data_IF_608424596744
#
_entry.id   IF_608424596744
#
_cell.length_a   1.000
_cell.length_b   1.000
_cell.length_c   1.000
_cell.angle_alpha   90.00
_cell.angle_beta   90.00
_cell.angle_gamma   90.00
#
_symmetry.space_group_name_H-M   'P 1'
#
loop_
_entity.id
_entity.type
_entity.pdbx_description
1 polymer ?
#
# COMPACT_ATOMS: atom_id res chain seq x y z
N UNK A 1 59.58 -3.24 -32.10
CA UNK A 1 58.36 -4.17 -31.75
C UNK A 1 58.02 -3.62 -30.73
N UNK A 2 58.55 -2.84 -29.64
CA UNK A 2 57.51 -1.65 -28.82
C UNK A 2 56.55 -0.90 -28.86
N UNK A 3 56.83 -0.49 -30.84
CA UNK A 3 55.75 0.87 -30.60
C UNK A 3 54.16 0.06 -31.28
N UNK A 4 54.43 -1.12 -31.67
CA UNK A 4 52.69 -1.66 -31.47
C UNK A 4 52.54 -2.53 -30.22
N UNK A 5 53.02 -2.52 -28.93
CA UNK A 5 52.73 -3.00 -28.08
C UNK A 5 52.39 -1.59 -27.08
N UNK A 6 52.96 -0.19 -27.34
CA UNK A 6 52.26 1.00 -27.06
C UNK A 6 51.13 1.46 -27.71
N UNK A 7 50.86 1.28 -28.90
CA UNK A 7 49.90 1.07 -29.59
C UNK A 7 48.35 0.10 -28.93
N UNK A 8 48.92 -1.13 -28.86
CA UNK A 8 48.15 -1.29 -27.88
C UNK A 8 47.75 -1.42 -26.23
N UNK A 9 48.31 -1.16 -25.88
CA UNK A 9 48.14 -0.36 -24.30
C UNK A 9 47.13 0.33 -24.48
N UNK A 10 47.42 2.00 -25.42
CA UNK A 10 46.98 3.25 -25.74
C UNK A 10 45.17 2.84 -25.78
N UNK A 11 45.21 1.49 -26.99
CA UNK A 11 43.55 1.60 -27.41
C UNK A 11 43.15 0.75 -26.47
N UNK A 12 43.68 -0.06 -25.29
CA UNK A 12 43.02 -0.81 -24.08
C UNK A 12 42.50 0.05 -23.16
N UNK A 13 43.14 1.10 -22.84
CA UNK A 13 43.25 2.45 -21.76
C UNK A 13 42.12 3.27 -22.32
N UNK A 14 42.22 3.33 -23.40
CA UNK A 14 41.07 4.41 -24.07
C UNK A 14 39.56 3.26 -24.05
N UNK A 15 39.52 2.17 -24.39
CA UNK A 15 38.77 1.53 -24.54
C UNK A 15 37.86 1.40 -22.57
N UNK A 16 38.86 1.46 -21.70
CA UNK A 16 38.97 1.44 -20.09
C UNK A 16 37.97 2.46 -20.01
N UNK A 17 38.22 3.80 -20.32
CA UNK A 17 38.12 5.15 -20.22
C UNK A 17 36.50 5.46 -20.97
N UNK A 18 36.46 4.90 -22.34
CA UNK A 18 35.24 5.11 -22.45
C UNK A 18 34.03 4.15 -22.07
N UNK A 19 34.08 3.06 -21.09
CA UNK A 19 33.71 2.16 -20.71
C UNK A 19 33.31 2.97 -19.36
N UNK A 20 34.31 3.65 -18.69
CA UNK A 20 33.97 4.28 -17.07
C UNK A 20 33.20 5.70 -17.25
N UNK A 21 32.99 5.74 -18.40
CA UNK A 21 32.28 6.70 -19.41
C UNK A 21 30.74 6.67 -19.27
N UNK A 22 30.47 5.77 -19.87
CA UNK A 22 29.08 5.10 -20.15
C UNK A 22 28.42 5.00 -18.92
N UNK A 23 29.21 4.08 -18.20
CA UNK A 23 29.16 3.36 -16.78
C UNK A 23 28.62 4.95 -15.82
N UNK A 24 29.39 6.16 -15.85
CA UNK A 24 28.90 7.11 -15.18
C UNK A 24 27.75 8.25 -15.84
N UNK A 25 27.37 7.87 -17.48
CA UNK A 25 26.93 8.48 -18.02
C UNK A 25 25.40 7.80 -17.52
N UNK A 26 25.40 6.84 -17.63
CA UNK A 26 24.29 5.74 -17.24
C UNK A 26 24.05 5.55 -15.53
N UNK A 27 24.79 5.72 -14.94
CA UNK A 27 24.36 6.46 -13.48
C UNK A 27 23.70 7.67 -13.11
N UNK A 28 24.55 8.43 -13.72
CA UNK A 28 23.65 9.80 -14.05
C UNK A 28 22.86 10.11 -14.65
N UNK A 29 21.91 9.46 -15.39
CA UNK A 29 21.00 9.27 -16.93
C UNK A 29 20.04 7.90 -16.43
N UNK A 30 19.59 7.20 -15.99
CA UNK A 30 19.68 5.76 -15.79
C UNK A 30 18.22 5.52 -16.57
N UNK A 31 18.16 4.63 -17.41
CA UNK A 31 17.36 4.27 -18.42
C UNK A 31 15.93 4.46 -18.09
N UNK A 32 15.43 5.45 -18.89
CA UNK A 32 14.18 5.47 -18.13
C UNK A 32 12.61 4.75 -18.91
N UNK A 33 11.73 3.68 -18.37
CA UNK A 33 10.67 3.05 -18.90
C UNK A 33 9.22 3.99 -18.81
N UNK A 34 8.73 4.58 -19.94
CA UNK A 34 7.41 5.73 -19.45
C UNK A 34 6.29 4.27 -19.15
N UNK A 35 5.82 5.07 -18.00
CA UNK A 35 4.19 3.83 -17.24
C UNK A 35 3.16 4.63 -17.43
N UNK A 36 2.71 4.33 -18.44
CA UNK A 36 0.97 5.13 -18.44
C UNK A 36 0.58 4.71 -17.08
N UNK A 37 0.08 5.62 -16.40
CA UNK A 37 -0.54 5.85 -15.08
C UNK A 37 -2.33 5.71 -15.44
N UNK A 38 -2.67 4.61 -15.86
CA UNK A 38 -4.70 4.82 -15.83
C UNK A 38 -5.42 4.82 -14.93
N UNK A 39 -5.53 6.44 -14.59
CA UNK A 39 -6.40 5.89 -13.09
C UNK A 39 -7.45 5.36 -12.55
N UNK A 40 -8.45 5.24 -13.83
CA UNK A 40 -9.25 4.26 -14.40
C UNK A 40 -9.43 2.85 -13.54
N UNK A 41 -8.42 2.22 -13.92
CA UNK A 41 -7.50 1.25 -13.68
C UNK A 41 -7.10 0.86 -11.94
N UNK A 42 -6.46 1.84 -11.75
CA UNK A 42 -6.44 2.25 -10.74
C UNK A 42 -6.97 2.19 -9.06
N UNK A 43 -8.50 2.97 -9.81
CA UNK A 43 -9.56 3.13 -8.85
C UNK A 43 -10.07 1.76 -8.57
N UNK A 44 -10.20 1.02 -10.02
CA UNK A 44 -10.79 -0.37 -9.65
C UNK A 44 -10.02 -1.54 -8.77
N UNK A 45 -8.86 -1.36 -9.07
CA UNK A 45 -7.65 -2.25 -8.48
C UNK A 45 -7.91 -2.07 -6.88
N UNK A 46 -8.23 -0.51 -6.28
CA UNK A 46 -8.12 -0.47 -5.16
C UNK A 46 -9.09 -0.86 -4.86
N UNK A 47 -10.60 -1.40 -5.01
CA UNK A 47 -11.94 -2.03 -4.41
C UNK A 47 -11.78 -3.35 -4.01
N UNK A 48 -11.34 -4.46 -4.64
CA UNK A 48 -10.82 -5.89 -4.11
C UNK A 48 -9.75 -5.75 -3.03
N UNK A 49 -8.66 -5.23 -3.16
CA UNK A 49 -7.84 -5.28 -1.78
C UNK A 49 -8.17 -4.13 -0.99
N UNK A 50 -9.17 -3.39 -0.70
CA UNK A 50 -9.82 -2.41 -0.15
C UNK A 50 -11.12 -3.53 0.82
N UNK A 51 -11.58 -4.25 0.24
CA UNK A 51 -12.57 -5.15 0.94
C UNK A 51 -11.76 -6.17 1.92
N UNK A 52 -10.49 -6.70 1.03
CA UNK A 52 -9.54 -7.83 1.57
C UNK A 52 -8.81 -7.56 3.28
N UNK A 53 -8.11 -5.96 2.75
CA UNK A 53 -7.89 -5.59 3.78
C UNK A 53 -9.01 -4.76 5.28
N UNK A 54 -9.48 -4.46 5.02
CA UNK A 54 -11.00 -4.59 6.26
C UNK A 54 -11.57 -5.67 6.46
N UNK A 55 -11.60 -6.70 5.55
CA UNK A 55 -11.63 -7.68 6.01
C UNK A 55 -10.55 -8.43 7.20
N UNK A 56 -9.55 -8.44 6.38
CA UNK A 56 -8.26 -8.84 7.77
C UNK A 56 -8.09 -8.31 8.96
N UNK A 57 -8.17 -6.85 8.96
CA UNK A 57 -8.38 -6.64 10.25
C UNK A 57 -9.88 -6.40 10.78
N UNK A 58 -11.19 -6.72 10.87
CA UNK A 58 -11.92 -7.16 11.21
C UNK A 58 -11.76 -8.34 11.91
N UNK A 59 -11.46 -9.20 10.72
CA UNK A 59 -10.95 -11.14 11.60
C UNK A 59 -9.53 -10.84 12.89
N UNK A 60 -8.63 -10.08 12.55
CA UNK A 60 -7.49 -9.92 13.32
C UNK A 60 -8.45 -9.16 14.61
N UNK A 61 -9.22 -8.03 14.77
CA UNK A 61 -9.71 -7.50 15.58
C UNK A 61 -10.94 -8.81 16.42
N UNK A 62 -11.63 -9.26 16.09
CA UNK A 62 -12.36 -10.26 16.34
C UNK A 62 -11.57 -11.63 16.87
N UNK A 63 -10.54 -12.12 16.85
CA UNK A 63 -10.10 -12.96 16.87
C UNK A 63 -9.21 -13.11 18.12
N UNK A 64 -8.92 -10.88 18.62
CA UNK A 64 -7.84 -11.24 19.82
C UNK A 64 -9.13 -10.36 20.59
N UNK A 65 -9.99 -10.11 20.49
CA UNK A 65 -11.29 -9.82 21.37
C UNK A 65 -12.14 -10.76 22.54
N UNK A 66 -11.18 -11.05 23.21
CA UNK A 66 -11.52 -12.52 24.62
C UNK A 66 -10.74 -12.19 25.47
N UNK A 67 -11.54 -12.74 27.08
CA UNK A 67 -11.21 -12.33 28.14
C UNK A 67 -10.16 -12.99 28.62
N UNK A 68 -9.25 -11.31 29.13
CA UNK A 68 -8.19 -11.54 29.54
C UNK A 68 -7.04 -11.64 28.24
N UNK A 69 -7.23 -11.19 27.11
CA UNK A 69 -6.02 -10.72 25.95
C UNK A 69 -4.85 -9.76 26.44
N UNK A 70 -3.96 -10.07 26.04
CA UNK A 70 -2.43 -9.73 26.38
C UNK A 70 -2.43 -8.69 26.38
N UNK A 71 -3.01 -7.80 24.99
CA UNK A 71 -2.91 -6.37 23.86
C UNK A 71 -3.94 -6.25 23.63
N UNK A 72 -4.65 -5.43 22.94
CA UNK A 72 -5.70 -4.65 22.12
C UNK A 72 -5.82 -5.14 20.68
N UNK A 73 -6.79 -5.98 20.18
CA UNK A 73 -6.91 -6.79 18.93
C UNK A 73 -6.32 -5.63 17.48
N UNK A 74 -6.30 -4.08 17.52
CA UNK A 74 -5.97 -3.45 16.45
C UNK A 74 -3.87 -3.06 16.53
N UNK A 75 -3.48 -3.49 17.76
CA UNK A 75 -1.93 -3.93 17.60
C UNK A 75 -1.94 -4.72 16.34
N UNK A 76 -2.64 -6.16 16.18
CA UNK A 76 -1.64 -6.93 15.23
C UNK A 76 -2.41 -6.83 14.30
N UNK A 77 -3.79 -5.83 13.59
CA UNK A 77 -4.41 -5.15 12.56
C UNK A 77 -2.74 -4.19 11.84
N UNK A 78 -2.33 -3.51 12.97
CA UNK A 78 -1.31 -2.04 12.55
C UNK A 78 -0.28 -2.78 12.10
N UNK A 79 0.47 -4.24 13.41
CA UNK A 79 1.50 -4.64 12.39
C UNK A 79 1.59 -4.90 11.47
N UNK A 80 0.50 -5.90 10.83
CA UNK A 80 0.48 -7.08 10.04
C UNK A 80 0.35 -6.03 8.57
N UNK A 81 -0.12 -5.01 8.85
CA UNK A 81 -0.36 -3.99 7.53
C UNK A 81 0.90 -3.32 7.15
N UNK A 82 1.46 -3.06 8.00
CA UNK A 82 3.23 -2.61 8.28
C UNK A 82 4.39 -3.67 7.89
N UNK A 83 4.30 -4.44 8.04
CA UNK A 83 4.63 -5.82 7.76
C UNK A 83 4.60 -6.04 5.98
N UNK A 84 3.23 -6.31 5.53
CA UNK A 84 2.96 -6.45 4.22
C UNK A 84 3.42 -4.84 3.33
N UNK A 85 3.30 -3.80 3.66
CA UNK A 85 3.74 -2.47 3.50
C UNK A 85 5.32 -3.12 3.52
N UNK A 86 6.07 -3.36 4.24
CA UNK A 86 7.36 -3.26 4.39
C UNK A 86 7.99 -4.01 3.24
N UNK A 87 7.37 -4.91 2.82
CA UNK A 87 7.36 -6.37 1.30
C UNK A 87 7.51 -5.08 0.58
N UNK A 88 6.46 -4.84 0.12
CA UNK A 88 5.70 -4.28 -0.76
C UNK A 88 6.96 -3.00 -1.06
N UNK A 89 7.21 -2.14 -0.20
CA UNK A 89 8.33 -0.49 -0.31
C UNK A 89 9.65 -1.29 -0.95
N UNK A 90 10.34 -2.64 -0.54
CA UNK A 90 11.57 -3.37 -0.63
C UNK A 90 11.18 -3.43 -2.68
N UNK A 91 10.25 -4.25 -3.13
CA UNK A 91 9.54 -4.56 -3.98
C UNK A 91 9.42 -3.55 -5.09
N UNK A 92 8.97 -2.43 -4.65
CA UNK A 92 8.35 -1.37 -5.56
C UNK A 92 8.69 -0.94 -6.97
N UNK A 93 9.65 -1.44 -6.98
CA UNK A 93 10.30 -1.40 -8.69
C UNK A 93 10.06 -2.32 -9.58
N UNK A 94 10.16 -3.65 -9.36
CA UNK A 94 9.68 -4.79 -9.61
C UNK A 94 8.50 -4.82 -9.97
N UNK A 95 7.49 -4.66 -9.09
CA UNK A 95 6.13 -4.49 -8.67
C UNK A 95 5.69 -3.23 -10.16
N UNK A 96 6.13 -2.29 -9.87
CA UNK A 96 5.59 -1.14 -10.62
C UNK A 96 6.30 -1.54 -12.19
N UNK A 97 7.26 -2.06 -12.77
CA UNK A 97 7.47 -2.45 -14.34
C UNK A 97 6.72 -3.74 -14.14
N UNK A 98 6.38 -4.70 -13.10
CA UNK A 98 5.57 -5.70 -13.41
C UNK A 98 3.60 -5.55 -14.15
N UNK A 99 3.49 -4.68 -13.53
CA UNK A 99 1.99 -4.71 -13.31
C UNK A 99 1.97 -3.41 -12.38
N UNK A 100 1.83 -1.81 -12.75
CA UNK A 100 1.39 -0.97 -11.94
C UNK A 100 0.64 -0.86 -11.12
N UNK A 101 -0.64 -1.10 -11.61
CA UNK A 101 -1.65 -1.15 -10.79
C UNK A 101 -1.84 -2.17 -9.49
N UNK A 102 -1.21 -2.82 -9.47
CA UNK A 102 -1.32 -4.12 -8.52
C UNK A 102 -0.18 -3.44 -7.05
N UNK A 103 1.18 -2.96 -7.52
CA UNK A 103 1.71 -1.90 -6.23
C UNK A 103 0.63 -1.34 -5.48
N UNK A 104 -0.39 0.01 -6.67
CA UNK A 104 -0.96 0.59 -5.86
C UNK A 104 -2.36 -0.25 -5.15
N UNK A 105 -2.89 -1.18 -5.44
CA UNK A 105 -3.73 -2.23 -4.94
C UNK A 105 -3.20 -2.92 -3.77
N UNK A 106 -2.11 -3.49 -3.63
CA UNK A 106 -1.35 -3.75 -2.46
C UNK A 106 -0.84 -2.59 -1.67
N UNK A 107 -0.85 -1.28 -1.68
CA UNK A 107 -0.21 -0.44 -0.53
C UNK A 107 -1.03 0.22 -0.49
N UNK A 108 -1.92 0.86 -1.76
CA UNK A 108 -3.54 1.92 -1.04
C UNK A 108 -4.02 1.15 -0.74
N UNK A 109 -4.79 -0.30 -1.47
CA UNK A 109 -6.31 -1.13 -1.24
C UNK A 109 -6.24 -1.56 -0.20
N UNK A 110 -4.75 -2.79 -0.17
CA UNK A 110 -4.41 -3.97 1.19
C UNK A 110 -3.93 -3.34 2.57
N UNK A 111 -2.93 -2.73 2.56
CA UNK A 111 -2.52 -2.16 3.34
C UNK A 111 -2.80 -1.10 4.00
N UNK A 112 -3.76 -0.03 3.09
CA UNK A 112 -4.08 0.85 3.40
C UNK A 112 -5.75 0.85 4.25
N UNK A 113 -6.15 -0.73 4.19
CA UNK A 113 -7.26 -0.87 4.79
C UNK A 113 -7.63 -2.01 5.47
N UNK A 114 -6.29 -3.00 5.68
CA UNK A 114 -5.76 -3.59 7.05
C UNK A 114 -5.09 -2.20 8.27
N UNK A 115 -4.60 -1.12 8.01
CA UNK A 115 -4.19 -0.30 8.67
C UNK A 115 -5.09 0.64 8.87
N UNK A 116 -5.33 0.96 10.22
CA UNK A 116 -6.30 2.60 10.53
C UNK A 116 -5.71 3.57 11.34
N UNK A 117 -5.66 4.46 11.18
CA UNK A 117 -5.44 5.51 12.29
C UNK A 117 -6.32 5.97 12.68
N UNK A 118 -7.59 6.25 12.49
CA UNK A 118 -9.06 6.78 13.17
C UNK A 118 -9.09 5.71 14.26
N UNK A 119 -9.15 4.37 14.26
CA UNK A 119 -9.41 3.49 15.13
C UNK A 119 -8.30 3.23 15.78
N UNK A 120 -7.11 3.60 15.90
CA UNK A 120 -5.97 3.97 16.76
C UNK A 120 -6.00 5.36 17.67
N UNK A 121 -6.44 6.44 16.91
CA UNK A 121 -6.64 7.70 17.29
C UNK A 121 -8.34 7.12 18.65
N UNK A 122 -9.08 6.85 18.13
CA UNK A 122 -10.28 6.64 19.01
C UNK A 122 -9.72 5.52 20.49
N UNK A 123 -8.80 4.20 19.81
CA UNK A 123 -8.47 3.73 21.34
C UNK A 123 -7.38 4.66 22.42
N UNK A 124 -6.49 5.66 21.76
CA UNK A 124 -6.05 6.42 22.44
C UNK A 124 -6.76 7.04 23.44
N UNK A 125 -7.69 8.18 23.15
CA UNK A 125 -9.07 8.61 23.33
C UNK A 125 -9.55 7.99 24.04
N UNK A 126 -10.06 6.37 24.29
CA UNK A 126 -10.89 6.21 25.42
C UNK A 126 -9.84 5.57 26.28
N UNK A 127 -8.39 5.25 26.19
CA UNK A 127 -7.56 5.20 26.92
C UNK A 127 -8.16 6.70 28.24
N UNK A 128 -7.47 7.62 27.80
CA UNK A 128 -7.43 8.88 28.35
C UNK A 128 -8.88 9.04 28.79
N UNK A 129 -9.79 8.50 28.49
CA UNK A 129 -11.06 9.27 28.78
C UNK A 129 -11.88 8.35 29.45
N UNK A 130 -11.20 6.62 29.30
CA UNK A 130 -11.58 5.47 30.67
C UNK A 130 -13.08 5.62 30.39
N UNK A 131 -13.64 5.49 29.05
CA UNK A 131 -14.84 5.01 28.31
C UNK A 131 -15.58 3.93 29.07
N UNK A 132 -14.62 3.04 29.40
CA UNK A 132 -15.05 1.46 29.93
C UNK A 132 -15.58 1.39 31.55
N UNK A 133 -15.73 3.14 31.71
CA UNK A 133 -15.75 3.17 33.29
C UNK A 133 -15.27 2.71 34.43
N UNK A 134 -14.15 1.55 34.00
CA UNK A 134 -13.07 1.02 34.57
C UNK A 134 -12.61 1.58 36.48
N UNK A 135 -12.40 1.76 37.59
CA UNK A 135 -12.29 1.96 38.29
C UNK A 135 -10.38 1.90 38.62
N UNK A 136 -10.14 3.17 38.00
CA UNK A 136 -8.64 3.98 37.91
C UNK A 136 -8.46 5.54 38.07
N UNK A 137 -7.52 5.39 38.97
CA UNK A 137 -6.75 7.02 38.90
C UNK A 137 -6.61 7.35 37.64
N UNK A 138 -6.96 8.56 37.51
CA UNK A 138 -6.31 10.09 36.60
C UNK A 138 -4.98 9.29 36.12
N UNK A 139 -4.10 9.15 36.41
CA UNK A 139 -2.58 8.62 36.36
C UNK A 139 -2.90 7.36 35.27
N UNK A 140 -3.78 6.48 35.79
CA UNK A 140 -3.87 5.03 35.22
C UNK A 140 -4.47 5.27 33.60
N UNK A 141 -5.09 6.58 33.66
CA UNK A 141 -6.07 6.58 32.20
C UNK A 141 -5.11 7.56 31.52
N UNK A 142 -3.96 8.15 31.94
CA UNK A 142 -3.00 8.68 31.20
C UNK A 142 -2.21 7.29 30.66
N UNK A 143 -1.83 6.69 31.42
CA UNK A 143 -0.88 5.76 31.25
C UNK A 143 -1.53 4.67 30.08
N UNK A 144 -2.88 4.36 30.25
CA UNK A 144 -3.71 3.97 29.23
C UNK A 144 -3.66 4.37 27.64
N UNK A 145 -3.98 5.99 27.99
CA UNK A 145 -3.80 6.05 26.38
C UNK A 145 -2.41 6.26 25.85
N UNK A 146 -1.32 6.60 26.55
CA UNK A 146 -0.16 6.59 26.47
C UNK A 146 0.54 4.80 25.82
N UNK A 147 0.21 3.67 26.81
CA UNK A 147 0.47 2.16 26.70
C UNK A 147 -0.11 2.46 25.22
N UNK A 148 -1.04 2.73 24.75
CA UNK A 148 -1.99 2.96 23.47
C UNK A 148 -1.11 3.29 22.11
N UNK A 149 -0.88 4.15 22.26
CA UNK A 149 0.37 4.98 21.20
C UNK A 149 1.48 4.46 21.80
N UNK A 150 2.44 4.18 22.43
CA UNK A 150 3.41 3.54 22.46
C UNK A 150 3.69 1.87 21.80
N UNK A 151 3.08 1.69 22.17
CA UNK A 151 2.94 0.31 21.67
C UNK A 151 2.76 -0.20 20.28
N UNK A 152 1.37 0.65 19.91
CA UNK A 152 0.66 0.54 18.36
C UNK A 152 2.25 1.20 17.56
N UNK A 153 2.81 2.26 18.21
CA UNK A 153 3.79 3.00 16.93
C UNK A 153 4.71 1.69 16.98
N UNK A 154 5.32 1.54 18.32
CA UNK A 154 6.56 0.34 17.83
C UNK A 154 6.15 -0.85 17.55
N UNK A 155 5.29 -1.41 17.52
CA UNK A 155 4.37 -3.15 17.12
C UNK A 155 4.16 -2.09 15.17
N UNK A 156 4.13 -0.76 14.64
CA UNK A 156 4.14 -0.90 13.38
C UNK A 156 5.39 -0.64 12.62
N UNK A 157 6.41 -0.35 13.86
CA UNK A 157 7.50 -0.03 13.06
C UNK A 157 8.49 -1.45 13.06
N UNK A 158 8.49 -2.16 14.13
CA UNK A 158 8.67 -3.61 14.39
C UNK A 158 8.44 -4.30 12.84
N UNK A 159 7.09 -4.14 12.98
CA UNK A 159 5.98 -5.26 11.43
C UNK A 159 7.23 -4.28 10.33
N UNK A 160 6.98 -3.37 10.18
CA UNK A 160 7.45 -2.39 8.88
C UNK A 160 9.18 -2.96 8.61
N UNK A 161 10.03 -2.97 9.62
CA UNK A 161 11.34 -3.40 9.48
C UNK A 161 11.39 -4.99 9.22
N UNK A 162 10.04 -5.75 9.78
CA UNK A 162 10.58 -7.50 9.58
C UNK A 162 10.25 -7.40 8.18
N UNK A 163 9.05 -6.47 7.76
CA UNK A 163 8.60 -6.88 6.39
C UNK A 163 9.72 -6.72 5.09
N UNK A 164 11.19 -5.60 5.98
CA UNK A 164 12.10 -5.29 5.08
C UNK A 164 12.94 -6.83 4.83
N UNK A 165 12.87 -7.27 6.04
CA UNK A 165 14.46 -8.47 5.98
C UNK A 165 13.71 -9.56 4.91
N UNK A 166 12.31 -9.80 5.66
CA UNK A 166 11.51 -10.85 4.41
C UNK A 166 11.79 -10.45 3.31
N UNK A 167 11.60 -9.29 3.26
CA UNK A 167 11.64 -9.12 1.56
C UNK A 167 12.86 -9.50 1.07
N UNK A 168 14.29 -9.18 1.43
CA UNK A 168 15.56 -9.42 1.23
C UNK A 168 15.67 -10.69 1.51
N UNK A 169 14.96 -11.42 2.23
CA UNK A 169 15.43 -13.20 2.18
C UNK A 169 14.67 -13.48 0.57
N UNK A 170 13.60 -13.12 0.84
CA UNK A 170 12.50 -13.64 -0.76
C UNK A 170 13.66 -13.01 -2.04
N UNK A 171 14.26 -11.93 -1.68
CA UNK A 171 14.86 -12.06 -2.97
C UNK A 171 16.11 -12.63 -3.13
N UNK A 172 16.69 -13.02 -2.03
CA UNK A 172 17.96 -13.88 -2.28
C UNK A 172 17.52 -15.59 -1.88
N UNK A 173 16.30 -15.84 -1.51
CA UNK A 173 15.90 -17.60 -2.37
C UNK A 173 15.72 -17.35 -4.00
N UNK A 174 15.58 -16.53 -4.95
CA UNK A 174 15.29 -15.80 -5.75
C UNK A 174 14.00 -16.52 -6.28
N UNK A 175 13.39 -16.27 -5.64
CA UNK A 175 11.51 -16.10 -5.76
C UNK A 175 11.11 -15.40 -6.79
N UNK A 176 11.91 -13.79 -6.93
CA UNK A 176 10.66 -12.84 -7.80
C UNK A 176 11.54 -12.99 -9.08
N UNK A 177 12.80 -13.05 -8.91
CA UNK A 177 14.04 -13.44 -10.48
C UNK A 177 13.53 -14.10 -11.64
N UNK A 178 13.23 -15.55 -11.56
CA UNK A 178 13.40 -15.96 -12.63
C UNK A 178 11.69 -15.16 -13.47
N UNK A 179 10.63 -14.91 -12.65
CA UNK A 179 9.18 -14.94 -13.26
C UNK A 179 9.43 -12.64 -13.94
N UNK A 180 10.26 -12.38 -12.85
CA UNK A 180 10.60 -10.88 -13.67
C UNK A 180 11.89 -10.91 -14.69
N UNK A 181 12.74 -11.64 -14.70
CA UNK A 181 13.42 -11.96 -15.76
C UNK A 181 12.93 -12.48 -17.08
N UNK A 182 11.80 -13.23 -16.94
CA UNK A 182 11.13 -14.11 -18.47
C UNK A 182 10.43 -12.97 -18.62
N UNK A 183 9.89 -11.90 -17.59
CA UNK A 183 9.50 -11.05 -18.58
C UNK A 183 10.11 -9.30 -19.03
N UNK A 184 11.05 -9.31 -18.59
CA UNK A 184 12.37 -8.70 -18.81
C UNK A 184 12.88 -8.84 -19.88
N UNK A 185 12.81 -10.66 -20.18
CA UNK A 185 13.41 -10.43 -21.07
C UNK A 185 12.17 -10.48 -22.85
N UNK A 186 10.85 -10.92 -22.29
CA UNK A 186 9.85 -10.55 -23.60
C UNK A 186 9.75 -9.37 -23.75
N UNK A 187 10.13 -8.44 -22.89
CA UNK A 187 10.33 -6.87 -23.10
C UNK A 187 11.76 -6.54 -24.00
N UNK A 188 12.68 -7.03 -23.92
CA UNK A 188 13.91 -7.04 -24.53
C UNK A 188 13.69 -7.75 -25.97
N UNK A 189 12.81 -8.41 -26.27
CA UNK A 189 12.53 -9.36 -27.24
C UNK A 189 12.16 -8.30 -27.98
N UNK A 190 10.92 -7.48 -27.39
CA UNK A 190 10.26 -6.22 -28.76
C UNK A 190 11.47 -5.38 -28.96
N UNK A 191 12.67 -5.04 -28.30
CA UNK A 191 13.41 -4.16 -28.42
C UNK A 191 14.87 -4.57 -29.58
N UNK A 192 14.76 -5.74 -29.39
CA UNK A 192 16.14 -6.58 -30.05
C UNK A 192 15.73 -6.86 -31.74
N UNK A 193 14.47 -6.75 -32.32
CA UNK A 193 14.09 -6.55 -33.30
C UNK A 193 15.13 -5.78 -34.43
N UNK A 194 15.71 -4.70 -32.99
CA UNK A 194 16.73 -3.91 -34.46
C UNK A 194 18.06 -4.22 -33.36
N UNK A 195 19.21 -5.01 -34.03
CA UNK A 195 20.10 -5.28 -33.66
C UNK A 195 21.07 -6.03 -33.34
N UNK A 196 21.37 -7.01 -33.51
CA UNK A 196 22.39 -8.12 -33.02
C UNK A 196 23.48 -8.33 -32.92
N UNK A 197 23.61 -8.53 -31.85
CA UNK A 197 25.19 -9.03 -31.34
C UNK A 197 24.67 -9.02 -30.00
N UNK A 198 25.51 -10.68 -29.52
CA UNK A 198 26.06 -11.37 -28.39
C UNK A 198 26.51 -11.19 -27.56
N UNK A 199 27.12 -10.53 -26.43
CA UNK A 199 27.93 -10.62 -25.29
C UNK A 199 27.42 -10.81 -23.62
N UNK A 200 28.33 -12.24 -23.29
CA UNK A 200 28.08 -12.67 -22.32
C UNK A 200 29.25 -11.63 -21.09
N UNK A 201 28.29 -11.04 -19.93
CA UNK A 201 29.30 -10.69 -19.16
C UNK A 201 28.24 -10.87 -17.78
N UNK A 202 29.16 -11.37 -16.77
CA UNK A 202 29.43 -11.30 -15.34
C UNK A 202 28.38 -10.67 -14.72
N UNK A 203 28.16 -11.60 -13.54
CA UNK A 203 27.14 -11.39 -12.19
C UNK A 203 27.17 -9.91 -11.34
N UNK A 204 27.42 -9.14 -11.78
CA UNK A 204 28.27 -8.33 -10.72
C UNK A 204 27.73 -6.54 -11.81
N UNK A 205 27.47 -6.70 -12.50
CA UNK A 205 26.52 -5.44 -14.07
C UNK A 205 25.23 -5.66 -13.54
N UNK A 206 24.41 -6.40 -13.07
CA UNK A 206 22.87 -6.77 -13.13
C UNK A 206 22.14 -5.95 -12.05
N UNK A 207 22.62 -4.82 -11.42
CA UNK A 207 22.21 -4.31 -10.64
C UNK A 207 22.06 -2.49 -10.94
N UNK A 208 23.08 -2.28 -11.85
CA UNK A 208 22.92 -0.93 -12.57
C UNK A 208 22.25 -0.55 -13.60
N UNK A 209 21.97 -1.47 -14.04
CA UNK A 209 21.26 -1.64 -15.27
C UNK A 209 19.38 -1.67 -15.33
N UNK A 210 19.04 -1.22 -14.55
CA UNK A 210 17.63 -1.50 -13.89
C UNK A 210 16.96 -0.31 -14.01
N UNK A 211 16.20 -0.03 -15.36
CA UNK A 211 15.71 0.95 -15.40
C UNK A 211 14.44 1.18 -14.53
N UNK A 212 14.43 3.05 -14.48
CA UNK A 212 14.01 3.33 -13.47
C UNK A 212 12.67 4.12 -14.30
N UNK A 213 10.98 3.41 -13.24
CA UNK A 213 9.85 3.92 -14.38
C UNK A 213 9.83 5.21 -13.86
N UNK A 214 9.11 6.00 -14.95
CA UNK A 214 8.76 7.29 -14.91
C UNK A 214 7.31 7.59 -15.43
N UNK A 215 6.30 8.17 -14.22
CA UNK A 215 5.02 7.72 -14.50
C UNK A 215 4.68 9.03 -15.62
N UNK A 216 3.83 8.35 -16.48
CA UNK A 216 3.24 9.53 -16.96
C UNK A 216 1.43 9.26 -17.16
N UNK A 217 0.96 10.52 -16.29
CA UNK A 217 -0.52 10.47 -15.84
C UNK A 217 -0.95 10.89 -17.18
N UNK A 218 -1.86 9.19 -17.34
CA UNK A 218 -3.51 9.34 -18.06
C UNK A 218 -4.58 10.01 -17.23
N UNK A 219 -5.51 10.89 -17.31
CA UNK A 219 -6.72 10.72 -16.99
C UNK A 219 -7.23 9.63 -16.79
N UNK A 220 -8.72 9.52 -16.25
CA UNK A 220 -9.85 8.92 -16.52
C UNK A 220 -10.53 8.27 -17.93
N UNK A 221 -9.58 8.90 -18.24
CA UNK A 221 -9.96 8.28 -20.00
C UNK A 221 -10.05 6.60 -20.00
N UNK A 222 -10.94 6.17 -20.67
CA UNK A 222 -11.20 4.62 -21.72
C UNK A 222 -10.11 4.49 -22.45
N UNK A 223 -9.74 5.76 -22.93
CA UNK A 223 -8.79 5.40 -24.14
C UNK A 223 -7.53 4.23 -24.12
N UNK A 224 -7.30 3.63 -24.53
CA UNK A 224 -6.04 2.68 -24.74
C UNK A 224 -6.10 1.42 -23.68
N UNK A 225 -6.81 1.25 -23.05
CA UNK A 225 -7.27 -0.15 -22.22
C UNK A 225 -7.12 -0.92 -23.11
N UNK A 226 -6.16 -2.25 -22.40
CA UNK A 226 -5.59 -3.28 -23.13
C UNK A 226 -6.13 -4.59 -22.30
N UNK A 227 -6.68 -5.85 -22.83
CA UNK A 227 -7.62 -6.95 -22.12
C UNK A 227 -7.16 -7.27 -20.76
N UNK A 228 -6.06 -6.83 -20.03
CA UNK A 228 -5.72 -7.05 -18.81
C UNK A 228 -6.40 -5.78 -18.12
N UNK A 229 -6.09 -4.58 -18.42
CA UNK A 229 -6.86 -3.54 -17.70
C UNK A 229 -8.48 -3.70 -17.48
N UNK A 230 -9.71 -4.10 -19.32
CA UNK A 230 -10.70 -4.51 -18.82
C UNK A 230 -11.16 -5.58 -17.34
N UNK A 231 -10.11 -6.93 -17.77
CA UNK A 231 -10.12 -7.55 -16.32
C UNK A 231 -10.32 -7.14 -15.51
N UNK A 232 -9.31 -6.18 -15.02
CA UNK A 232 -9.20 -5.83 -13.70
C UNK A 232 -10.41 -4.88 -12.94
N UNK A 233 -10.80 -4.03 -14.26
CA UNK A 233 -12.06 -3.00 -14.29
C UNK A 233 -13.16 -4.49 -13.97
N UNK A 234 -13.43 -4.89 -14.98
CA UNK A 234 -14.26 -6.06 -14.40
C UNK A 234 -14.88 -6.82 -13.27
N UNK A 235 -13.29 -7.34 -12.92
CA UNK A 235 -13.40 -8.07 -11.35
C UNK A 235 -13.42 -7.31 -10.13
N UNK A 236 -12.75 -5.29 -10.56
CA UNK A 236 -12.83 -4.07 -9.52
C UNK A 236 -14.61 -4.30 -9.21
N UNK A 237 -15.30 -3.83 -10.37
CA UNK A 237 -16.90 -3.71 -10.39
C UNK A 237 -17.80 -4.97 -9.76
N UNK A 238 -17.41 -5.93 -10.00
CA UNK A 238 -17.99 -7.30 -9.75
C UNK A 238 -17.66 -7.62 -7.93
N UNK A 239 -16.43 -7.65 -8.14
CA UNK A 239 -16.14 -7.57 -6.56
C UNK A 239 -17.11 -6.80 -5.54
N UNK A 240 -17.36 -5.39 -5.87
CA UNK A 240 -18.33 -4.38 -5.52
C UNK A 240 -20.01 -4.74 -5.33
N UNK A 241 -20.44 -4.98 -6.82
CA UNK A 241 -21.27 -5.60 -6.22
C UNK A 241 -21.95 -6.87 -5.87
N UNK A 242 -20.92 -7.66 -5.62
CA UNK A 242 -21.25 -8.93 -4.50
C UNK A 242 -21.26 -8.43 -3.31
N UNK A 243 -20.34 -7.58 -3.01
CA UNK A 243 -20.71 -7.20 -1.47
C UNK A 243 -21.99 -6.34 -0.73
N UNK A 244 -22.23 -5.38 -2.21
CA UNK A 244 -23.16 -4.97 -1.73
C UNK A 244 -24.60 -6.12 -2.05
N UNK A 245 -24.70 -7.08 -2.84
CA UNK A 245 -25.55 -7.97 -2.99
C UNK A 245 -25.31 -8.91 -1.53
N UNK A 246 -24.27 -8.82 -1.21
CA UNK A 246 -24.10 -9.35 0.37
C UNK A 246 -24.76 -8.81 1.15
N UNK A 247 -24.71 -7.64 1.34
CA UNK A 247 -25.20 -6.31 2.27
C UNK A 247 -26.90 -6.60 2.12
N UNK A 248 -27.01 -6.70 0.93
CA UNK A 248 -28.23 -6.57 0.73
C UNK A 248 -29.36 -8.12 1.33
N UNK A 249 -29.06 -9.37 0.92
CA UNK A 249 -28.99 -10.63 1.52
C UNK A 249 -28.55 -11.53 2.88
N UNK A 250 -28.12 -10.27 3.54
CA UNK A 250 -27.40 -10.95 4.40
C UNK A 250 -28.20 -11.03 5.71
N UNK A 251 -28.37 -11.82 6.49
CA UNK A 251 -29.04 -11.88 7.90
C UNK A 251 -28.65 -10.57 9.04
N UNK A 252 -29.47 -10.17 9.80
CA UNK A 252 -28.72 -9.25 10.82
C UNK A 252 -27.68 -9.08 11.34
N UNK A 253 -27.16 -10.20 11.74
CA UNK A 253 -25.85 -10.70 12.30
C UNK A 253 -24.68 -10.78 11.64
N UNK A 254 -24.74 -10.63 10.45
CA UNK A 254 -23.83 -10.34 8.96
C UNK A 254 -23.92 -9.27 8.17
N UNK A 255 -25.07 -8.71 8.43
CA UNK A 255 -25.13 -7.03 7.62
C UNK A 255 -24.54 -6.08 8.01
N UNK A 256 -24.20 -5.94 9.16
CA UNK A 256 -22.92 -5.10 9.80
C UNK A 256 -20.97 -5.62 9.18
N UNK A 257 -21.07 -6.35 9.00
CA UNK A 257 -20.20 -6.71 8.01
C UNK A 257 -20.00 -6.87 6.69
N UNK A 258 -21.14 -7.33 5.89
CA UNK A 258 -20.95 -6.77 4.53
C UNK A 258 -21.32 -5.44 3.90
N UNK A 259 -22.02 -4.37 4.91
CA UNK A 259 -22.14 -2.61 4.45
C UNK A 259 -20.88 -2.65 5.01
N UNK A 260 -19.67 -2.99 6.09
CA UNK A 260 -18.43 -2.44 6.28
C UNK A 260 -17.62 -2.61 4.55
N UNK A 261 -18.09 -4.22 4.05
CA UNK A 261 -17.36 -4.62 2.69
C UNK A 261 -17.73 -3.22 1.52
N UNK A 262 -18.53 -2.36 2.14
CA UNK A 262 -19.17 -1.98 1.12
C UNK A 262 -18.88 -0.31 1.10
N UNK A 263 -18.74 -0.35 2.63
CA UNK A 263 -18.27 1.48 2.41
C UNK A 263 -16.72 1.40 2.61
N UNK A 264 -16.01 0.21 2.49
CA UNK A 264 -14.16 0.41 2.57
C UNK A 264 -13.66 0.32 1.52
N UNK A 265 -14.23 -0.05 0.03
CA UNK A 265 -13.71 0.99 -1.62
C UNK A 265 -14.06 2.22 -1.24
N UNK A 266 -14.84 3.38 -0.42
CA UNK A 266 -15.16 4.36 -0.46
C UNK A 266 -14.19 5.52 0.10
N UNK A 267 -14.09 4.22 1.38
CA UNK A 267 -13.01 4.98 1.96
C UNK A 267 -11.86 5.22 1.65
N UNK A 268 -11.09 3.95 0.68
CA UNK A 268 -9.62 4.28 0.34
C UNK A 268 -10.01 4.81 -1.22
N UNK A 269 -10.57 4.44 -1.75
CA UNK A 269 -10.60 5.40 -3.17
C UNK A 269 -10.85 7.12 -2.62
N UNK A 270 -11.63 7.63 -1.25
CA UNK A 270 -11.43 9.17 -1.06
C UNK A 270 -9.57 9.14 -0.31
N UNK A 271 -9.23 8.63 -0.09
CA UNK A 271 -7.86 8.58 0.42
C UNK A 271 -6.93 8.44 -0.58
N UNK A 272 -7.23 7.38 -1.50
CA UNK A 272 -6.28 7.72 -2.61
C UNK A 272 -6.33 9.09 -3.58
N UNK A 273 -7.54 9.33 -3.53
CA UNK A 273 -8.17 10.83 -4.37
C UNK A 273 -7.58 11.80 -3.74
N UNK A 274 -7.60 12.11 -2.31
CA UNK A 274 -7.09 12.93 -1.69
C UNK A 274 -5.51 12.75 -1.63
N UNK A 275 -4.96 11.92 -1.79
CA UNK A 275 -3.27 11.75 -1.89
C UNK A 275 -2.62 12.04 -3.57
N UNK A 276 -3.30 12.77 -4.26
CA UNK A 276 -2.55 13.75 -5.73
C UNK A 276 -2.78 15.13 -5.32
N UNK A 277 -2.93 15.39 -4.01
CA UNK A 277 -2.74 16.92 -3.35
C UNK A 277 -1.57 17.10 -2.40
N UNK A 278 -1.27 15.55 -2.00
CA UNK A 278 0.46 15.43 -1.47
C UNK A 278 1.32 16.31 -2.58
N UNK A 279 2.43 16.51 -1.36
CA UNK A 279 2.79 17.45 -2.65
C UNK A 279 2.83 19.36 -3.13
N UNK A 280 1.72 19.24 -3.36
CA UNK A 280 1.34 20.54 -3.76
C UNK A 280 1.24 22.26 -3.10
N UNK A 281 1.64 21.67 -1.91
CA UNK A 281 2.03 23.13 -1.44
C UNK A 281 4.08 22.73 -0.89
N UNK A 282 3.99 21.78 -0.46
CA UNK A 282 5.55 21.43 -0.32
C UNK A 282 6.08 20.13 -0.43
N UNK A 283 7.02 19.81 -1.50
CA UNK A 283 7.58 18.52 -1.38
C UNK A 283 7.33 17.49 -0.10
N UNK A 284 7.67 17.69 0.69
CA UNK A 284 7.94 17.61 1.85
C UNK A 284 6.62 17.28 2.92
N UNK A 285 5.31 17.82 2.35
CA UNK A 285 4.37 17.78 3.40
C UNK A 285 3.23 17.29 2.57
N UNK A 286 2.84 15.99 3.44
CA UNK A 286 1.51 15.03 3.14
C UNK A 286 0.59 15.53 3.21
N UNK A 287 -0.45 16.72 2.86
CA UNK A 287 -1.44 17.37 2.97
C UNK A 287 -2.17 16.40 2.97
N UNK A 288 -2.69 15.94 2.02
CA UNK A 288 -3.41 14.98 1.18
C UNK A 288 -3.92 13.72 2.40
N UNK A 289 -2.48 13.44 2.62
CA UNK A 289 -2.37 12.29 3.67
C UNK A 289 -2.93 12.70 4.98
N UNK A 290 -2.76 13.78 4.82
CA UNK A 290 -3.18 14.04 6.49
C UNK A 290 -4.45 14.81 6.74
N UNK A 291 -4.84 14.91 5.49
CA UNK A 291 -6.56 15.66 5.46
C UNK A 291 -7.04 14.50 5.16
N UNK A 292 -6.94 13.58 4.62
CA UNK A 292 -7.51 12.07 5.22
C UNK A 292 -8.06 11.35 6.23
N UNK A 293 -6.48 11.45 6.79
CA UNK A 293 -6.42 11.06 8.72
C UNK A 293 -7.53 11.97 9.29
N UNK A 294 -7.34 13.43 9.28
CA UNK A 294 -8.24 14.38 9.99
C UNK A 294 -9.66 13.89 9.61
N UNK A 295 -10.05 13.97 8.69
CA UNK A 295 -11.50 13.95 7.96
C UNK A 295 -11.97 12.70 8.51
N UNK A 296 -11.54 11.30 8.42
CA UNK A 296 -12.02 10.00 8.90
C UNK A 296 -11.39 10.19 10.52
N UNK A 297 -11.25 10.18 11.02
CA UNK A 297 -11.15 10.64 12.81
C UNK A 297 -12.53 11.63 12.90
N UNK A 298 -12.36 12.81 12.60
CA UNK A 298 -13.48 13.80 12.64
C UNK A 298 -15.07 13.07 12.50
N UNK A 299 -15.10 12.30 11.24
CA UNK A 299 -16.25 11.76 11.22
C UNK A 299 -16.51 10.30 12.07
N UNK A 300 -15.27 9.56 12.53
CA UNK A 300 -15.68 8.42 13.73
C UNK A 300 -16.16 8.93 14.59
N UNK A 301 -15.46 10.53 14.96
CA UNK A 301 -15.81 10.99 15.99
C UNK A 301 -17.05 11.43 16.00
N UNK A 302 -17.79 11.76 15.48
CA UNK A 302 -19.25 12.22 15.17
C UNK A 302 -20.20 10.74 15.14
N UNK A 303 -20.00 9.93 14.60
CA UNK A 303 -20.30 8.45 14.75
C UNK A 303 -20.56 8.08 16.03
N UNK A 304 -19.55 8.31 16.87
CA UNK A 304 -19.48 7.69 18.29
C UNK A 304 -20.30 8.46 19.15
N UNK A 305 -19.86 9.81 19.22
CA UNK A 305 -21.22 10.83 19.43
C UNK A 305 -22.73 10.69 19.67
N UNK A 306 -22.85 10.22 18.22
CA UNK A 306 -24.36 9.70 17.96
C UNK A 306 -25.06 8.93 19.00
N UNK A 307 -23.98 7.53 18.31
CA UNK A 307 -24.30 6.32 18.94
C UNK A 307 -24.52 6.13 20.65
N UNK A 308 -23.76 7.04 21.13
CA UNK A 308 -23.71 7.01 22.53
C UNK A 308 -24.92 8.05 23.35
N UNK A 309 -25.26 9.15 22.40
CA UNK A 309 -25.92 10.03 22.63
C UNK A 309 -27.31 10.25 22.71
N UNK A 310 -27.51 9.01 21.30
CA UNK A 310 -29.31 8.77 21.63
C UNK A 310 -29.64 7.26 20.58
N UNK A 311 -30.85 6.64 21.04
CA UNK A 311 -31.62 5.60 21.10
C UNK A 311 -31.70 5.55 19.23
N UNK A 312 -31.11 4.76 19.19
CA UNK A 312 -31.26 4.36 17.36
C UNK A 312 -31.58 2.95 17.10
N UNK A 313 -32.72 2.60 15.85
CA UNK A 313 -33.10 1.51 15.86
C UNK A 313 -31.95 0.84 15.66
N UNK A 314 -32.00 -0.75 15.32
CA UNK A 314 -31.11 -1.95 15.28
C UNK A 314 -30.42 -1.76 13.49
N UNK A 315 -31.13 -1.04 12.78
CA UNK A 315 -30.59 -0.64 11.07
C UNK A 315 -29.72 0.37 11.11
N UNK A 316 -29.86 1.26 12.16
CA UNK A 316 -29.46 2.91 12.18
C UNK A 316 -27.91 2.04 12.77
N UNK A 317 -27.74 1.17 13.76
CA UNK A 317 -26.74 1.28 14.93
C UNK A 317 -25.24 0.45 13.14
N UNK A 318 -26.02 -0.53 12.86
CA UNK A 318 -25.31 -1.44 12.30
C UNK A 318 -24.79 -0.31 10.51
N UNK A 319 -25.62 0.38 10.56
CA UNK A 319 -24.74 1.15 9.05
C UNK A 319 -23.91 2.11 9.69
N UNK A 320 -24.12 3.05 10.91
CA UNK A 320 -23.30 3.09 11.83
C UNK A 320 -22.07 2.90 11.88
N UNK A 321 -22.38 1.24 12.44
CA UNK A 321 -21.25 0.65 13.14
C UNK A 321 -19.84 0.27 11.66
N UNK A 322 -21.04 -0.05 10.42
CA UNK A 322 -20.39 0.08 9.27
C UNK A 322 -19.47 0.93 8.28
N UNK A 323 -19.91 2.25 8.87
CA UNK A 323 -19.15 3.47 8.23
C UNK A 323 -17.75 4.04 8.83
N UNK A 324 -18.21 4.14 10.65
CA UNK A 324 -17.00 3.95 11.30
C UNK A 324 -16.08 2.92 11.08
N UNK A 325 -16.38 1.56 10.66
CA UNK A 325 -15.64 0.67 10.56
C UNK A 325 -14.93 0.22 8.66
N UNK A 326 -16.18 0.67 8.24
CA UNK A 326 -15.81 0.86 6.68
C UNK A 326 -15.18 1.94 5.97
N UNK A 327 -15.56 3.09 5.90
CA UNK A 327 -15.52 4.07 5.71
C UNK A 327 -14.37 4.92 6.14
N UNK A 328 -14.68 5.32 7.72
CA UNK A 328 -13.49 5.71 8.15
C UNK A 328 -12.13 5.16 8.80
N UNK A 329 -12.46 3.69 8.67
CA UNK A 329 -11.24 2.57 8.59
C UNK A 329 -10.21 2.51 7.72
N UNK A 330 -10.76 2.94 6.76
CA UNK A 330 -10.12 3.01 5.43
C UNK A 330 -9.58 4.29 4.80
N UNK A 331 -10.09 5.35 5.30
CA UNK A 331 -9.69 6.71 4.78
C UNK A 331 -8.51 7.27 5.01
N UNK A 332 -8.02 6.88 6.27
CA UNK A 332 -7.30 7.44 7.29
C UNK A 332 -6.07 6.38 6.87
N UNK A 333 -4.63 6.30 6.50
CA UNK A 333 -3.42 6.13 6.46
C UNK A 333 -1.99 6.26 6.44
N UNK A 334 -1.44 5.61 7.58
CA UNK A 334 0.48 6.50 7.36
C UNK A 334 0.74 5.56 6.36
N UNK A 335 0.64 6.65 4.63
CA UNK A 335 1.37 5.94 3.59
C UNK A 335 3.19 6.85 4.61
N UNK A 336 3.78 5.85 4.26
CA UNK A 336 5.25 6.13 4.39
C UNK A 336 5.92 5.97 2.91
N UNK A 337 6.75 7.35 2.44
CA UNK A 337 7.40 7.02 1.23
C UNK A 337 8.81 6.33 1.57
#
# INVERSE_FOLDING_TARGET
>A
MDTRLDTARQQDNDQAIETIQEANDLFRNPPTVAVYEKKLVLAFIIIPFAIAGALIRIGLQRLETYAGSPVFGLVYAQWLGCLIMGVVTLHKNNLFLFYHPLQVGLATGLCGSITTFSSWQYGIFGGFANIDGAAHTRGKNVLAGLSECLVTLAMAFSGYHLGHHIARLLEHIGLFSPLLRRFLDQQNVTVSTTNDKSVETDSSKDLSNRPVPKVVPCGFAASGLNRIDCLVIGFGALSWVGVVLAAVFSPDDQRELALTCVFAPVGALLRWYLSFFNGAIRKDIFVGTLAANTFGTLVLAVIYSVRFGVYLPPVSCSVLAALADGFCGNTDTARKN
#
